data_IF_502752986717
#
_entry.id   IF_502752986717
#
_cell.length_a   1.000
_cell.length_b   1.000
_cell.length_c   1.000
_cell.angle_alpha   90.00
_cell.angle_beta   90.00
_cell.angle_gamma   90.00
#
_symmetry.space_group_name_H-M   'P 1'
#
loop_
_entity.id
_entity.type
_entity.pdbx_description
1 polymer ?
#
# COMPACT_ATOMS: atom_id res chain seq x y z
N UNK A 1 -35.48 8.37 -3.52
CA UNK A 1 -34.24 9.32 -2.87
C UNK A 1 -33.03 7.88 -2.57
N UNK A 2 -32.27 7.94 -2.94
CA UNK A 2 -30.98 7.02 -2.93
C UNK A 2 -31.33 5.75 -3.05
N UNK A 3 -32.70 5.22 -3.66
CA UNK A 3 -32.54 3.67 -4.06
C UNK A 3 -33.07 3.50 -5.14
N UNK A 4 -33.13 4.71 -6.36
CA UNK A 4 -33.82 4.79 -7.33
C UNK A 4 -33.11 6.44 -8.06
N UNK A 5 -32.49 6.17 -9.35
CA UNK A 5 -31.90 6.90 -10.20
C UNK A 5 -33.11 7.83 -10.69
N UNK A 6 -33.13 9.01 -11.14
CA UNK A 6 -34.13 9.86 -11.74
C UNK A 6 -33.30 9.76 -13.27
N UNK A 7 -33.91 9.55 -14.29
CA UNK A 7 -33.06 9.82 -15.72
C UNK A 7 -34.22 11.11 -16.19
N UNK A 8 -33.43 12.09 -16.64
CA UNK A 8 -34.72 12.72 -17.71
C UNK A 8 -35.01 12.69 -19.00
N UNK A 9 -36.00 11.83 -20.01
CA UNK A 9 -35.41 11.93 -21.42
C UNK A 9 -36.20 12.84 -22.09
N UNK A 10 -37.47 13.09 -21.73
CA UNK A 10 -38.07 14.53 -22.18
C UNK A 10 -38.35 15.92 -21.26
N UNK A 11 -38.13 17.13 -21.27
CA UNK A 11 -38.86 17.99 -20.68
C UNK A 11 -40.06 17.43 -19.65
N UNK A 12 -40.01 17.63 -18.22
CA UNK A 12 -41.16 16.41 -17.57
C UNK A 12 -41.34 15.38 -17.51
N UNK A 13 -40.64 14.17 -18.59
CA UNK A 13 -40.81 13.16 -18.59
C UNK A 13 -39.54 12.30 -17.91
N UNK A 14 -40.21 11.55 -16.83
CA UNK A 14 -38.71 11.21 -16.10
C UNK A 14 -39.05 9.18 -16.61
N UNK A 15 -37.92 8.63 -16.49
CA UNK A 15 -37.10 7.52 -16.07
C UNK A 15 -36.79 7.20 -14.95
N UNK A 16 -37.47 6.20 -14.07
CA UNK A 16 -36.64 5.96 -12.80
C UNK A 16 -36.30 4.66 -12.80
N UNK A 17 -34.57 4.18 -12.41
CA UNK A 17 -34.46 2.85 -12.62
C UNK A 17 -34.01 2.79 -11.08
N UNK A 18 -34.50 1.62 -10.30
CA UNK A 18 -34.33 0.81 -9.12
C UNK A 18 -33.06 0.57 -9.45
N UNK A 19 -31.84 0.81 -7.93
CA UNK A 19 -31.03 0.94 -7.14
C UNK A 19 -30.78 -0.56 -7.02
N UNK A 20 -30.65 -1.84 -7.35
CA UNK A 20 -29.85 -3.12 -6.17
C UNK A 20 -28.43 -3.01 -6.32
N UNK A 21 -28.20 -3.17 -5.05
CA UNK A 21 -26.99 -3.13 -4.49
C UNK A 21 -27.01 -3.41 -3.13
N UNK A 22 -25.80 -4.13 -2.49
CA UNK A 22 -25.39 -4.57 -0.98
C UNK A 22 -25.09 -3.68 -0.35
N UNK A 23 -24.80 -4.65 0.96
CA UNK A 23 -23.89 -3.33 2.11
C UNK A 23 -23.05 -2.92 2.32
N UNK A 24 -22.45 -2.66 1.45
CA UNK A 24 -21.16 -2.28 0.93
C UNK A 24 -21.46 -1.13 0.22
N UNK A 25 -22.42 -0.78 -1.03
CA UNK A 25 -22.69 0.00 -1.64
C UNK A 25 -23.45 1.05 -0.66
N UNK A 26 -24.43 0.50 -0.07
CA UNK A 26 -25.46 1.00 1.21
C UNK A 26 -24.72 2.26 2.38
N UNK A 27 -23.91 1.48 2.36
CA UNK A 27 -22.60 2.84 3.33
C UNK A 27 -22.49 4.47 2.87
N UNK A 28 -22.45 4.09 0.58
CA UNK A 28 -22.21 5.05 0.71
C UNK A 28 -23.50 5.86 -0.05
N UNK A 29 -23.93 5.43 -0.23
CA UNK A 29 -25.75 5.43 -0.34
C UNK A 29 -26.44 6.23 1.02
N UNK A 30 -25.77 5.77 2.08
CA UNK A 30 -26.69 6.80 3.44
C UNK A 30 -25.39 7.61 3.69
N UNK A 31 -24.13 8.09 3.46
CA UNK A 31 -23.30 8.86 3.87
C UNK A 31 -23.73 10.04 2.65
N UNK A 32 -24.28 9.70 1.39
CA UNK A 32 -24.23 10.85 0.55
C UNK A 32 -26.00 11.21 0.75
N UNK A 33 -26.54 10.68 1.06
CA UNK A 33 -28.25 11.43 2.14
C UNK A 33 -28.09 12.00 3.05
N UNK A 34 -27.09 11.78 4.09
CA UNK A 34 -26.75 12.50 5.28
C UNK A 34 -25.78 13.49 4.59
N UNK A 35 -25.63 14.27 3.22
CA UNK A 35 -24.83 15.26 2.95
C UNK A 35 -23.44 15.09 3.16
N UNK A 36 -23.01 14.01 3.98
CA UNK A 36 -21.42 13.29 4.04
C UNK A 36 -20.42 13.39 2.80
N UNK A 37 -21.25 12.75 1.71
CA UNK A 37 -20.74 12.27 0.27
C UNK A 37 -21.19 13.41 -0.87
N UNK A 38 -20.28 13.41 -1.72
CA UNK A 38 -21.30 14.58 -3.28
C UNK A 38 -21.15 13.44 -4.05
N UNK A 39 -21.91 13.31 -5.54
CA UNK A 39 -22.05 12.46 -6.41
C UNK A 39 -21.43 13.27 -7.43
N UNK A 40 -20.52 12.24 -8.27
CA UNK A 40 -20.04 12.57 -9.25
C UNK A 40 -20.98 12.60 -10.82
N UNK A 41 -20.57 12.42 -11.87
CA UNK A 41 -20.87 12.08 -12.98
C UNK A 41 -21.51 10.76 -13.03
N UNK A 42 -22.65 10.55 -13.40
CA UNK A 42 -22.88 9.01 -13.36
C UNK A 42 -23.25 8.08 -14.49
N UNK A 43 -22.42 7.22 -14.88
CA UNK A 43 -22.41 6.58 -15.98
C UNK A 43 -23.40 5.11 -16.00
N UNK A 44 -24.11 4.96 -16.54
CA UNK A 44 -24.93 3.93 -17.10
C UNK A 44 -24.44 2.79 -18.43
N UNK A 45 -24.70 1.57 -17.83
CA UNK A 45 -24.49 0.90 -19.37
C UNK A 45 -24.96 -0.21 -19.04
N UNK A 46 -25.42 -1.10 -20.26
CA UNK A 46 -26.31 -2.50 -20.30
C UNK A 46 -26.20 -2.90 -19.23
N UNK A 47 -24.94 -3.43 -17.98
CA UNK A 47 -25.13 -4.88 -17.18
C UNK A 47 -24.91 -3.63 -15.82
N UNK A 48 -24.42 -2.03 -15.66
CA UNK A 48 -24.46 -1.97 -14.64
C UNK A 48 -24.77 -0.60 -14.07
N UNK A 49 -25.01 0.33 -12.84
CA UNK A 49 -24.42 1.76 -13.13
C UNK A 49 -23.45 1.82 -12.00
N UNK A 50 -23.12 3.04 -12.04
CA UNK A 50 -21.47 3.72 -11.76
C UNK A 50 -21.87 4.57 -11.19
N UNK A 51 -21.85 5.05 -10.13
CA UNK A 51 -22.21 5.96 -9.19
C UNK A 51 -20.87 6.48 -8.25
N UNK A 52 -19.94 7.12 -8.63
CA UNK A 52 -19.30 7.84 -8.12
C UNK A 52 -19.13 9.17 -7.01
N UNK A 53 -18.75 8.60 -6.00
CA UNK A 53 -18.99 9.24 -4.55
C UNK A 53 -17.27 10.41 -4.43
N UNK A 54 -17.54 11.72 -4.05
CA UNK A 54 -16.50 13.05 -3.77
C UNK A 54 -16.69 12.89 -2.14
N UNK A 55 -15.54 12.64 -1.55
CA UNK A 55 -15.26 13.14 -0.23
C UNK A 55 -14.45 14.27 -0.31
N UNK A 56 -15.30 15.01 0.56
CA UNK A 56 -14.21 16.26 0.53
C UNK A 56 -13.33 16.04 1.70
N UNK A 57 -12.17 16.32 2.28
CA UNK A 57 -11.53 16.05 3.49
C UNK A 57 -10.08 17.11 3.99
N UNK A 58 -10.60 17.47 5.04
CA UNK A 58 -9.82 18.55 5.57
C UNK A 58 -8.34 17.41 6.52
N UNK A 59 -7.42 17.28 5.35
CA UNK A 59 -6.17 16.56 5.99
C UNK A 59 -5.92 17.46 7.30
N UNK A 60 -5.63 16.68 8.28
CA UNK A 60 -5.12 17.60 9.62
C UNK A 60 -3.52 17.23 9.57
N UNK A 61 -3.25 18.27 10.25
CA UNK A 61 -1.32 18.28 10.76
C UNK A 61 -0.99 17.36 11.84
N UNK A 62 -0.82 15.47 11.66
CA UNK A 62 -0.95 15.33 12.43
C UNK A 62 0.50 15.81 13.62
N UNK A 63 0.48 15.24 14.74
CA UNK A 63 1.93 15.68 15.68
C UNK A 63 3.41 14.66 15.56
N UNK A 64 2.14 13.62 15.71
CA UNK A 64 3.26 12.30 15.16
C UNK A 64 3.25 11.52 13.77
N UNK A 65 4.05 10.77 13.58
CA UNK A 65 4.05 10.54 12.00
C UNK A 65 4.55 9.15 11.70
N UNK A 66 4.54 8.19 11.53
CA UNK A 66 4.78 6.61 11.43
C UNK A 66 5.51 6.82 9.55
N UNK A 67 6.32 6.12 9.98
CA UNK A 67 7.59 6.05 8.26
C UNK A 67 7.42 4.46 8.29
N UNK A 68 6.80 4.48 6.84
CA UNK A 68 6.65 2.72 6.23
C UNK A 68 7.34 2.97 5.39
N UNK A 69 8.51 1.68 5.86
CA UNK A 69 9.47 1.04 4.55
C UNK A 69 8.49 -0.51 3.76
N UNK A 70 8.54 -0.73 2.88
CA UNK A 70 7.54 -1.62 1.78
C UNK A 70 9.09 -2.27 1.25
N UNK A 71 8.65 -3.58 1.58
CA UNK A 71 9.79 -4.52 1.27
C UNK A 71 9.01 -5.40 0.35
N UNK A 72 9.48 -6.43 -0.31
CA UNK A 72 8.77 -7.66 -0.97
C UNK A 72 8.07 -8.79 -0.13
N UNK A 73 8.60 -8.97 1.01
CA UNK A 73 7.70 -9.79 2.18
C UNK A 73 7.15 -9.52 2.80
N UNK A 74 7.98 -8.13 3.34
CA UNK A 74 6.95 -7.37 4.44
C UNK A 74 6.88 -5.73 3.98
N UNK A 75 5.98 -5.13 5.76
CA UNK A 75 6.13 -3.80 5.61
C UNK A 75 6.85 -3.49 6.76
N UNK A 76 7.34 -2.84 7.19
CA UNK A 76 7.67 -2.02 8.56
C UNK A 76 7.76 -0.55 8.51
N UNK A 77 6.83 -0.80 9.54
CA UNK A 77 6.45 0.91 10.30
C UNK A 77 7.34 1.49 11.60
N UNK A 78 7.85 2.63 11.52
CA UNK A 78 8.49 3.38 13.03
C UNK A 78 7.86 4.51 13.10
N UNK A 79 7.50 5.16 14.30
CA UNK A 79 6.73 6.22 14.37
C UNK A 79 6.99 6.84 15.56
N UNK A 80 6.95 8.14 15.58
CA UNK A 80 7.64 9.45 16.22
C UNK A 80 7.64 9.21 18.21
N UNK A 81 6.18 8.44 17.94
CA UNK A 81 5.66 8.11 19.66
C UNK A 81 5.53 6.68 19.31
N UNK A 82 6.67 5.73 19.85
CA UNK A 82 7.68 4.56 20.07
C UNK A 82 6.61 3.50 19.68
N UNK A 83 6.04 3.34 18.53
CA UNK A 83 5.11 2.10 17.83
C UNK A 83 5.90 1.35 16.93
N UNK A 84 5.89 0.26 16.68
CA UNK A 84 6.57 -0.50 15.78
C UNK A 84 5.60 -1.39 14.74
N UNK A 85 5.55 -1.01 13.93
CA UNK A 85 4.29 -1.96 13.17
C UNK A 85 4.98 -2.84 11.60
N UNK A 86 4.94 -4.21 12.29
CA UNK A 86 5.27 -4.76 11.34
C UNK A 86 4.39 -6.12 10.67
N UNK A 87 4.06 -5.88 9.27
CA UNK A 87 3.11 -6.44 8.70
C UNK A 87 4.22 -7.56 7.22
N UNK A 88 4.17 -8.95 7.80
CA UNK A 88 4.72 -9.80 6.83
C UNK A 88 3.46 -10.25 5.85
N UNK A 89 3.95 -10.77 4.83
CA UNK A 89 2.97 -10.99 3.85
C UNK A 89 3.20 -12.01 2.62
N UNK A 90 3.08 -12.33 2.15
CA UNK A 90 3.02 -13.41 0.57
C UNK A 90 3.39 -13.45 -0.44
N UNK A 91 3.58 -11.51 -1.24
CA UNK A 91 3.41 -10.94 -2.03
C UNK A 91 4.87 -11.77 -2.88
N UNK A 92 5.93 -11.76 -2.54
CA UNK A 92 7.19 -11.90 -3.24
C UNK A 92 6.69 -13.76 -3.88
N UNK A 93 6.09 -14.59 -2.50
CA UNK A 93 5.72 -16.15 -2.93
C UNK A 93 4.68 -16.28 -3.98
N UNK A 94 4.06 -15.50 -3.81
CA UNK A 94 2.73 -15.36 -5.31
C UNK A 94 3.60 -15.10 -6.19
N UNK A 95 4.33 -14.12 -6.72
CA UNK A 95 5.11 -13.90 -7.72
C UNK A 95 5.75 -14.83 -8.37
N UNK A 96 6.49 -15.74 -7.26
CA UNK A 96 7.68 -16.80 -7.31
C UNK A 96 6.73 -18.20 -8.13
N UNK A 97 5.55 -18.31 -7.16
CA UNK A 97 5.02 -19.77 -7.77
C UNK A 97 4.28 -19.47 -9.12
N UNK A 98 3.58 -18.23 -9.37
CA UNK A 98 3.31 -18.00 -10.87
C UNK A 98 4.12 -18.07 -12.04
N UNK A 99 5.03 -17.36 -11.09
CA UNK A 99 6.46 -17.59 -12.49
C UNK A 99 6.58 -18.78 -12.41
N UNK A 100 6.82 -19.81 -11.71
CA UNK A 100 6.95 -21.45 -11.94
C UNK A 100 5.91 -21.74 -13.05
N UNK A 101 4.56 -21.42 -12.60
CA UNK A 101 3.37 -21.85 -13.48
C UNK A 101 3.39 -21.67 -15.19
N UNK A 102 3.58 -20.07 -15.04
CA UNK A 102 3.95 -19.64 -16.46
C UNK A 102 4.62 -20.07 -17.06
N UNK A 103 5.91 -20.65 -16.54
CA UNK A 103 6.93 -21.24 -16.99
C UNK A 103 6.96 -22.73 -17.60
N UNK A 104 6.04 -23.18 -16.81
CA UNK A 104 5.93 -24.69 -17.30
C UNK A 104 4.65 -24.87 -18.34
N UNK A 105 3.69 -23.61 -18.53
CA UNK A 105 2.84 -23.59 -19.58
C UNK A 105 3.33 -22.62 -20.84
N UNK A 106 4.52 -22.55 -20.78
CA UNK A 106 5.26 -22.18 -21.72
C UNK A 106 5.94 -23.17 -22.88
N UNK A 107 6.43 -24.22 -21.64
CA UNK A 107 7.09 -25.39 -22.56
C UNK A 107 5.60 -26.14 -23.36
N UNK A 108 4.43 -26.21 -22.72
CA UNK A 108 3.32 -26.89 -23.47
C UNK A 108 3.10 -26.15 -24.50
N UNK A 109 3.37 -24.92 -24.45
CA UNK A 109 3.14 -24.00 -25.92
C UNK A 109 3.47 -24.68 -27.36
N UNK A 110 4.36 -25.19 -27.32
CA UNK A 110 4.96 -25.43 -28.15
C UNK A 110 4.31 -26.91 -28.67
N UNK A 111 3.04 -27.75 -27.79
CA UNK A 111 2.70 -28.29 -28.52
C UNK A 111 1.34 -28.20 -28.33
N UNK A 112 0.59 -27.26 -27.56
CA UNK A 112 -0.96 -27.21 -27.72
C UNK A 112 -0.62 -25.53 -27.57
N UNK A 113 -0.69 -24.90 -28.37
CA UNK A 113 -0.61 -23.43 -28.32
C UNK A 113 -1.80 -22.63 -28.13
N UNK A 114 -3.17 -23.36 -28.50
CA UNK A 114 -4.36 -22.79 -27.99
C UNK A 114 -4.94 -22.71 -26.82
N UNK A 115 -4.46 -24.05 -26.30
CA UNK A 115 -4.45 -24.70 -24.83
C UNK A 115 -3.56 -23.48 -23.76
N UNK A 116 -2.12 -23.96 -23.76
CA UNK A 116 -1.35 -22.70 -23.48
C UNK A 116 -1.59 -21.17 -23.17
N UNK A 117 -2.52 -20.63 -24.17
CA UNK A 117 -2.45 -18.72 -24.68
C UNK A 117 -3.92 -18.69 -23.05
N UNK A 118 -4.72 -19.78 -23.24
CA UNK A 118 -6.21 -19.92 -22.62
C UNK A 118 -5.46 -20.09 -20.97
N UNK A 119 -4.87 -21.20 -20.83
CA UNK A 119 -3.97 -21.23 -19.01
C UNK A 119 -3.39 -20.15 -19.38
N UNK A 120 -2.34 -19.53 -20.02
CA UNK A 120 -1.34 -18.46 -19.35
C UNK A 120 -2.44 -16.82 -18.99
N UNK A 121 -3.57 -16.40 -19.80
CA UNK A 121 -4.54 -15.67 -19.51
C UNK A 121 -5.37 -15.89 -17.93
N UNK A 122 -5.61 -17.37 -17.62
CA UNK A 122 -6.40 -17.68 -17.04
C UNK A 122 -5.46 -17.63 -15.56
N UNK A 123 -4.03 -18.10 -15.43
CA UNK A 123 -3.32 -17.73 -14.55
C UNK A 123 -3.18 -16.59 -14.11
N UNK A 124 -2.33 -16.04 -15.27
CA UNK A 124 -2.34 -13.95 -14.86
C UNK A 124 -3.64 -13.35 -14.47
N UNK A 125 -4.28 -13.58 -14.40
CA UNK A 125 -5.55 -13.04 -14.07
C UNK A 125 -5.53 -13.55 -12.56
N UNK A 126 -5.47 -14.37 -12.40
CA UNK A 126 -5.48 -15.14 -10.70
C UNK A 126 -4.53 -14.63 -10.21
N UNK A 127 -3.34 -14.62 -10.88
CA UNK A 127 -2.21 -13.64 -10.15
C UNK A 127 -2.72 -12.35 -9.72
N UNK A 128 -2.96 -11.27 -11.06
CA UNK A 128 -2.94 -10.31 -10.57
C UNK A 128 -4.32 -9.76 -9.47
N UNK A 129 -5.13 -10.69 -9.11
CA UNK A 129 -6.52 -10.85 -8.59
C UNK A 129 -5.94 -10.67 -7.07
N UNK A 130 -4.78 -12.36 -6.90
CA UNK A 130 -4.61 -12.50 -5.54
C UNK A 130 -3.66 -11.67 -5.01
N UNK A 131 -2.39 -10.74 -5.64
CA UNK A 131 -1.40 -9.63 -5.14
C UNK A 131 -2.32 -8.13 -5.27
N UNK A 132 -4.02 -7.56 -5.59
CA UNK A 132 -4.30 -6.96 -5.56
C UNK A 132 -5.25 -7.22 -4.07
N UNK A 133 -5.96 -8.40 -3.87
CA UNK A 133 -6.53 -8.57 -2.65
C UNK A 133 -5.74 -8.09 -1.39
N UNK A 134 -4.60 -8.81 -1.62
CA UNK A 134 -3.15 -8.86 -0.67
C UNK A 134 -2.88 -7.43 -0.61
N UNK A 135 -2.81 -6.76 -1.19
CA UNK A 135 -2.27 -5.09 -1.39
C UNK A 135 -3.68 -4.76 -0.56
N UNK A 136 -4.66 -4.84 -1.04
CA UNK A 136 -5.52 -4.29 0.05
C UNK A 136 -6.22 -4.25 1.40
N UNK A 137 -5.60 -5.42 1.44
CA UNK A 137 -6.06 -6.26 2.88
C UNK A 137 -4.91 -4.94 3.69
N UNK A 138 -3.11 -5.20 3.51
CA UNK A 138 -2.22 -4.67 3.92
C UNK A 138 -2.28 -3.09 4.52
N UNK A 139 -2.68 -2.85 2.89
CA UNK A 139 -3.00 -0.85 2.75
C UNK A 139 -3.95 -0.76 3.98
N UNK A 140 -5.09 -1.66 4.45
CA UNK A 140 -6.17 -1.05 5.30
C UNK A 140 -5.61 -1.63 6.42
N UNK A 141 -5.04 -2.31 6.85
CA UNK A 141 -4.24 -2.35 7.97
C UNK A 141 -3.08 -1.73 8.49
N UNK A 142 -2.77 -0.90 7.67
CA UNK A 142 -1.76 0.04 8.03
C UNK A 142 -2.70 1.49 8.23
N UNK A 143 -3.51 1.82 7.49
CA UNK A 143 -4.64 2.64 8.03
C UNK A 143 -5.42 2.91 8.75
N UNK A 144 -5.41 1.47 9.35
CA UNK A 144 -6.59 1.16 10.55
C UNK A 144 -5.63 1.40 12.00
N UNK A 145 -4.35 1.36 11.68
CA UNK A 145 -3.40 1.44 12.55
C UNK A 145 -2.85 3.16 12.55
N UNK A 146 -3.01 3.98 11.58
CA UNK A 146 -2.40 4.76 11.77
C UNK A 146 -3.16 5.64 12.27
N UNK A 147 -4.62 5.43 11.94
CA UNK A 147 -6.06 6.05 12.43
C UNK A 147 -6.50 6.17 13.60
N UNK A 148 -6.04 5.08 14.24
CA UNK A 148 -6.53 4.37 15.93
C UNK A 148 -5.29 5.59 16.81
N UNK A 149 -4.13 5.74 16.16
CA UNK A 149 -3.18 6.67 16.69
C UNK A 149 -3.10 7.81 16.41
N UNK A 150 -3.32 8.28 15.23
CA UNK A 150 -3.87 9.62 14.76
C UNK A 150 -2.44 10.03 14.04
N UNK A 151 -1.84 9.24 13.53
CA UNK A 151 -0.44 9.28 12.54
C UNK A 151 -0.61 9.46 11.77
N UNK A 152 -0.22 10.66 10.94
CA UNK A 152 0.94 11.52 9.81
C UNK A 152 1.25 9.89 8.88
N UNK A 153 0.97 9.83 7.86
CA UNK A 153 2.16 8.55 7.29
C UNK A 153 2.78 9.11 5.82
N UNK A 154 4.26 8.79 6.54
CA UNK A 154 5.57 8.98 5.68
C UNK A 154 6.27 7.95 4.51
N UNK A 155 6.11 7.65 3.42
CA UNK A 155 6.75 6.65 2.61
C UNK A 155 7.88 7.11 1.78
N UNK A 156 8.71 6.53 1.44
CA UNK A 156 9.92 6.44 0.43
C UNK A 156 9.21 6.64 -0.86
N UNK A 157 10.03 7.74 -1.76
CA UNK A 157 9.56 7.98 -3.06
C UNK A 157 9.99 7.11 -4.25
N UNK A 158 9.81 5.98 -4.37
CA UNK A 158 10.17 5.01 -5.04
C UNK A 158 9.92 5.50 -6.50
N UNK A 159 9.84 6.42 -7.03
CA UNK A 159 10.10 6.82 -8.33
C UNK A 159 10.71 6.93 -8.79
N UNK A 160 11.12 6.09 -10.25
CA UNK A 160 12.54 5.76 -10.52
C UNK A 160 13.15 4.86 -10.67
N UNK A 161 12.97 4.02 -9.79
CA UNK A 161 13.39 2.57 -9.10
C UNK A 161 13.67 1.78 -10.16
N UNK A 162 12.45 1.89 -11.09
CA UNK A 162 12.31 0.69 -11.99
C UNK A 162 13.69 0.63 -13.15
N UNK A 163 14.23 1.98 -13.10
CA UNK A 163 14.75 2.16 -14.39
C UNK A 163 15.92 2.84 -13.47
N UNK A 164 16.48 2.21 -12.51
CA UNK A 164 17.65 1.99 -12.13
C UNK A 164 18.22 0.65 -11.31
N UNK A 165 17.36 -0.11 -11.77
CA UNK A 165 17.39 -1.53 -11.38
C UNK A 165 18.37 -2.35 -12.66
N UNK A 166 19.79 -2.74 -11.91
CA UNK A 166 20.78 -3.28 -12.72
C UNK A 166 21.60 -4.36 -11.89
N UNK A 167 21.09 -5.13 -11.43
CA UNK A 167 21.37 -6.58 -10.62
C UNK A 167 20.83 -7.42 -10.78
N UNK A 168 21.26 -7.97 -12.14
CA UNK A 168 20.71 -8.88 -12.95
C UNK A 168 19.84 -9.60 -12.97
N UNK A 169 19.67 -10.56 -14.10
CA UNK A 169 18.50 -11.02 -14.73
C UNK A 169 17.23 -11.69 -13.73
N UNK A 170 17.87 -12.36 -12.42
CA UNK A 170 16.84 -12.85 -11.66
C UNK A 170 16.38 -11.68 -10.52
N UNK A 171 17.20 -10.76 -9.79
CA UNK A 171 16.75 -9.59 -9.46
C UNK A 171 15.97 -8.58 -10.14
N UNK A 172 16.58 -8.56 -10.95
CA UNK A 172 15.42 -7.37 -12.13
C UNK A 172 13.95 -7.77 -12.22
N UNK A 173 14.20 -9.61 -12.65
CA UNK A 173 12.64 -10.11 -12.58
C UNK A 173 11.74 -9.67 -11.35
N UNK A 174 12.48 -10.27 -10.20
CA UNK A 174 11.71 -9.90 -9.07
C UNK A 174 11.51 -8.62 -8.67
N UNK A 175 12.31 -7.40 -8.86
CA UNK A 175 11.94 -6.18 -8.35
C UNK A 175 10.62 -5.52 -9.43
N UNK A 176 10.92 -5.59 -10.78
CA UNK A 176 10.13 -5.17 -11.48
C UNK A 176 8.57 -5.97 -11.25
N UNK A 177 8.61 -7.61 -10.66
CA UNK A 177 7.35 -8.09 -10.65
C UNK A 177 6.47 -7.70 -8.89
N UNK A 178 7.69 -6.94 -8.48
CA UNK A 178 7.11 -6.32 -6.51
C UNK A 178 6.01 -5.29 -7.39
N UNK A 179 4.82 -5.22 -5.81
CA UNK A 179 4.11 -4.35 -6.42
C UNK A 179 4.02 -2.75 -5.68
N UNK A 180 4.95 -2.42 -4.83
CA UNK A 180 5.00 -1.50 -4.01
C UNK A 180 4.39 -0.04 -4.89
N UNK A 181 4.82 0.18 -5.76
CA UNK A 181 3.90 1.46 -6.34
C UNK A 181 2.21 1.34 -6.25
N UNK A 182 1.59 -0.18 -6.09
CA UNK A 182 0.35 -0.40 -6.06
C UNK A 182 -0.13 -0.52 -4.87
N UNK A 183 0.94 -0.89 -3.47
CA UNK A 183 0.37 -0.76 -2.24
C UNK A 183 0.53 0.82 -1.80
N UNK A 184 1.44 1.58 -2.16
CA UNK A 184 1.69 2.98 -2.01
C UNK A 184 0.48 3.50 -2.62
N UNK A 185 -0.04 3.48 -3.72
CA UNK A 185 -1.47 4.08 -3.89
C UNK A 185 -2.52 3.54 -2.97
N UNK A 186 -2.62 2.01 -2.52
CA UNK A 186 -3.30 2.49 -1.47
C UNK A 186 -3.63 2.75 -0.40
N UNK A 187 -2.24 2.72 0.17
CA UNK A 187 -2.08 3.34 1.62
C UNK A 187 -2.47 4.55 1.38
N UNK A 188 -2.05 5.28 0.10
CA UNK A 188 -2.04 7.11 0.00
C UNK A 188 -3.45 7.46 -0.19
N UNK A 189 -4.63 6.42 -0.80
CA UNK A 189 -5.84 7.01 -0.99
C UNK A 189 -6.69 6.48 0.19
N UNK A 190 -6.50 5.76 0.75
CA UNK A 190 -7.14 4.99 2.14
C UNK A 190 -7.07 6.21 3.25
N UNK A 191 -5.81 6.02 3.23
CA UNK A 191 -5.41 7.47 3.99
C UNK A 191 -5.86 8.82 4.17
N UNK A 192 -6.03 9.76 3.07
CA UNK A 192 -6.35 10.17 2.05
C UNK A 192 -7.91 10.02 2.39
N UNK A 193 -8.66 9.38 2.34
CA UNK A 193 -9.95 9.12 2.60
C UNK A 193 -10.65 8.81 4.28
N UNK A 194 -9.32 8.43 4.91
CA UNK A 194 -9.53 8.54 6.63
C UNK A 194 -9.26 10.16 7.07
N UNK A 195 -8.78 11.33 6.52
CA UNK A 195 -8.39 12.59 6.62
C UNK A 195 -6.99 12.62 6.77
N UNK A 196 -5.96 11.30 6.99
CA UNK A 196 -4.52 11.14 7.22
C UNK A 196 -3.78 11.31 6.26
N UNK A 197 -2.44 12.89 6.64
CA UNK A 197 -1.50 13.01 5.50
C UNK A 197 -0.88 11.85 5.50
N UNK A 198 -0.46 12.02 4.04
CA UNK A 198 0.68 10.94 3.12
C UNK A 198 1.59 12.09 2.71
N UNK A 199 2.98 12.42 3.08
CA UNK A 199 4.09 12.81 2.45
C UNK A 199 5.43 11.74 2.08
N UNK A 200 5.98 11.69 1.01
CA UNK A 200 7.22 10.96 0.75
C UNK A 200 8.37 11.74 0.75
N UNK A 201 9.00 11.09 0.81
CA UNK A 201 11.07 11.52 1.21
C UNK A 201 11.23 11.06 0.47
N UNK A 202 12.95 11.54 -0.22
CA UNK A 202 14.14 10.93 -0.61
C UNK A 202 14.38 9.69 -0.28
N UNK A 203 14.60 8.60 -1.23
CA UNK A 203 15.19 7.34 0.34
C UNK A 203 16.82 7.67 0.15
N UNK A 204 17.46 9.03 -0.53
CA UNK A 204 18.69 8.41 -0.47
C UNK A 204 19.24 8.88 0.94
N UNK A 205 19.89 7.36 1.27
CA UNK A 205 20.25 7.68 2.58
C UNK A 205 19.94 7.43 3.63
N UNK A 206 18.50 6.97 3.73
CA UNK A 206 18.27 6.39 4.80
C UNK A 206 17.99 5.32 5.23
N UNK A 207 19.01 4.68 4.57
CA UNK A 207 19.29 2.64 5.16
C UNK A 207 20.50 2.90 5.45
N UNK A 208 21.92 3.81 5.13
CA UNK A 208 23.64 4.14 5.34
C UNK A 208 23.90 4.12 6.36
N UNK A 209 22.86 5.37 6.79
CA UNK A 209 23.37 6.63 7.61
C UNK A 209 22.97 6.09 9.51
N UNK A 210 23.60 6.12 10.49
CA UNK A 210 23.13 6.35 12.14
C UNK A 210 22.10 6.92 11.84
N UNK A 211 20.79 6.78 12.98
CA UNK A 211 19.87 7.58 12.85
C UNK A 211 20.21 8.70 14.25
N UNK A 212 20.86 8.18 14.80
CA UNK A 212 21.42 8.90 16.23
C UNK A 212 22.38 10.05 16.02
N UNK A 213 23.99 9.12 15.41
CA UNK A 213 24.88 10.42 14.92
C UNK A 213 25.23 10.27 13.74
N UNK A 214 24.48 10.52 12.86
CA UNK A 214 24.92 10.37 11.42
C UNK A 214 25.96 9.61 10.92
N UNK A 215 26.48 8.88 11.53
CA UNK A 215 27.71 8.01 10.88
C UNK A 215 27.43 7.00 10.07
N UNK A 216 28.23 6.47 9.42
CA UNK A 216 28.07 5.31 7.88
C UNK A 216 27.81 3.75 8.91
N UNK A 217 26.80 3.41 8.56
CA UNK A 217 26.17 2.21 9.47
C UNK A 217 27.31 1.08 8.90
N UNK A 218 28.00 0.36 9.23
CA UNK A 218 28.52 -1.56 8.82
C UNK A 218 27.19 -2.49 8.87
N UNK A 219 27.38 -3.50 7.98
CA UNK A 219 26.68 -4.41 8.49
C UNK A 219 27.33 -5.32 9.01
N UNK A 220 26.10 -5.82 10.14
CA UNK A 220 26.37 -6.73 11.38
C UNK A 220 25.93 -7.95 11.42
N UNK A 221 26.18 -8.51 10.04
CA UNK A 221 25.09 -9.70 9.73
C UNK A 221 24.06 -9.31 8.34
N UNK A 222 23.10 -10.29 8.31
CA UNK A 222 22.27 -10.46 6.74
C UNK A 222 21.51 -8.74 6.93
N UNK A 223 20.61 -8.36 8.20
CA UNK A 223 19.89 -7.40 8.29
C UNK A 223 20.16 -6.68 9.14
N UNK A 224 21.07 -7.30 10.13
CA UNK A 224 21.58 -6.19 11.03
C UNK A 224 22.34 -4.96 10.78
N UNK A 225 22.44 -3.77 11.34
CA UNK A 225 23.54 -2.82 11.00
C UNK A 225 23.99 -2.03 12.35
N UNK A 226 25.31 -1.68 12.80
CA UNK A 226 25.83 -1.35 13.67
C UNK A 226 26.46 0.25 13.07
N UNK A 227 26.70 1.18 13.96
CA UNK A 227 27.08 2.10 13.74
C UNK A 227 28.46 2.22 14.59
N UNK A 228 29.65 1.68 13.93
CA UNK A 228 31.11 2.10 14.66
C UNK A 228 31.55 3.72 15.40
N UNK A 229 30.44 4.46 14.79
CA UNK A 229 31.17 5.85 15.75
C UNK A 229 29.88 5.95 17.17
N UNK A 230 28.95 5.28 17.18
CA UNK A 230 27.92 5.60 18.67
C UNK A 230 27.34 4.12 19.16
N UNK A 231 27.85 2.97 18.63
CA UNK A 231 27.58 1.41 18.87
C UNK A 231 26.03 1.22 18.45
N UNK A 232 25.11 2.12 18.01
CA UNK A 232 23.79 1.64 17.81
C UNK A 232 23.50 0.67 16.80
N UNK A 233 22.90 -0.19 17.15
CA UNK A 233 22.23 -1.46 16.54
C UNK A 233 21.22 -2.02 16.13
N UNK A 234 20.68 -2.05 15.42
CA UNK A 234 19.36 -2.31 14.99
C UNK A 234 18.78 -3.12 13.30
N UNK A 235 17.72 -3.68 13.19
CA UNK A 235 17.30 -3.73 11.86
C UNK A 235 17.63 -2.89 10.56
N UNK A 236 17.92 -3.10 8.81
CA UNK A 236 18.10 -2.04 8.23
C UNK A 236 16.62 -1.56 8.24
N UNK A 237 15.40 -2.41 8.84
CA UNK A 237 14.17 -1.46 7.80
C UNK A 237 13.70 -0.53 8.92
N UNK A 238 13.96 -0.99 10.27
CA UNK A 238 14.01 0.19 11.21
C UNK A 238 14.83 1.23 11.04
N UNK A 239 16.00 1.21 10.84
CA UNK A 239 17.34 2.14 10.68
C UNK A 239 16.42 3.20 9.29
N UNK A 240 15.71 2.49 8.60
CA UNK A 240 15.12 3.31 6.97
C UNK A 240 13.88 4.26 7.68
N UNK A 241 13.33 3.89 8.75
CA UNK A 241 11.73 4.08 9.02
C UNK A 241 12.48 5.38 9.93
N UNK A 242 13.23 5.02 10.89
CA UNK A 242 13.92 6.78 11.70
C UNK A 242 14.76 6.90 10.95
N UNK A 243 15.48 7.24 10.17
CA UNK A 243 16.00 7.90 9.47
C UNK A 243 15.22 8.79 8.18
N UNK A 244 14.03 8.09 7.96
CA UNK A 244 12.40 9.08 7.57
C UNK A 244 11.91 10.19 8.41
N UNK A 245 11.96 9.49 9.56
CA UNK A 245 11.39 10.34 10.70
C UNK A 245 12.07 11.53 10.35
N UNK A 246 13.41 11.35 10.75
CA UNK A 246 14.15 12.57 11.09
C UNK A 246 14.38 13.53 9.85
N UNK A 247 14.67 12.81 8.61
CA UNK A 247 14.74 13.60 7.22
C UNK A 247 13.61 14.37 7.07
N UNK A 248 12.23 14.21 7.18
CA UNK A 248 10.97 14.78 7.97
C UNK A 248 10.99 16.04 8.62
N UNK A 249 12.14 16.04 9.96
CA UNK A 249 11.89 16.56 10.84
C UNK A 249 10.74 16.13 12.12
N UNK A 250 10.26 14.93 12.02
CA UNK A 250 9.37 14.65 12.60
C UNK A 250 10.43 14.17 14.48
N UNK A 251 9.60 14.36 15.52
CA UNK A 251 10.12 13.93 16.94
C UNK A 251 10.90 12.66 16.59
N UNK A 252 12.15 12.63 17.03
CA UNK A 252 12.86 11.34 16.91
C UNK A 252 12.29 10.29 18.18
N UNK A 253 11.94 9.37 18.13
CA UNK A 253 11.26 8.47 19.05
C UNK A 253 12.87 7.52 19.85
N UNK A 254 12.98 8.90 21.04
CA UNK A 254 14.57 8.04 21.60
C UNK A 254 14.17 6.97 22.60
N UNK A 255 13.02 7.06 22.53
CA UNK A 255 11.90 5.43 23.63
C UNK A 255 12.32 4.59 22.54
N UNK A 256 11.76 4.42 21.66
CA UNK A 256 11.40 3.13 20.49
C UNK A 256 13.37 3.33 20.30
N UNK A 257 14.58 3.32 20.86
CA UNK A 257 15.65 3.01 20.57
C UNK A 257 15.98 1.80 21.49
N UNK A 258 15.39 1.83 22.65
CA UNK A 258 15.20 1.16 23.55
C UNK A 258 14.27 0.15 24.37
N UNK A 259 13.14 0.83 23.55
CA UNK A 259 11.94 -0.23 24.16
C UNK A 259 10.71 0.21 23.40
N UNK A 260 10.62 -0.46 21.84
CA UNK A 260 9.57 -0.16 20.67
C UNK A 260 8.32 -1.38 21.83
N UNK A 261 7.32 -0.27 21.51
CA UNK A 261 6.09 -0.95 21.68
C UNK A 261 5.35 -1.34 20.65
N UNK A 262 5.91 -2.92 20.21
CA UNK A 262 5.56 -3.46 19.08
C UNK A 262 4.33 -4.51 19.01
N UNK A 263 4.12 -3.71 17.89
CA UNK A 263 2.53 -4.40 17.58
C UNK A 263 2.80 -5.17 16.32
N UNK A 264 2.68 -6.78 16.95
CA UNK A 264 3.50 -7.76 15.78
C UNK A 264 1.55 -7.90 15.31
N UNK A 265 1.14 -7.58 14.09
CA UNK A 265 -0.27 -7.72 13.61
C UNK A 265 0.62 -9.11 12.91
N UNK A 266 0.04 -10.05 13.05
CA UNK A 266 0.16 -10.93 12.18
C UNK A 266 -1.36 -10.66 11.30
N UNK A 267 -0.70 -10.86 10.29
CA UNK A 267 -1.81 -10.05 8.87
C UNK A 267 -2.37 -11.70 9.04
N UNK A 268 -3.94 -12.28 9.50
CA UNK A 268 -4.76 -12.97 9.20
C UNK A 268 -4.94 -13.22 7.37
N UNK A 269 -4.36 -13.88 6.94
CA UNK A 269 -4.44 -14.01 4.90
C UNK A 269 -6.15 -14.27 4.84
#
# INVERSE_FOLDING_TARGET
YGDRIRISVKPRNFIFIDLKYGEYQKRFIDAWKEGKLKTGEITINENKIIIPFKKEVNLQNPNDWIAIDINESNVTGVSSNPHVLKIEHELRTIHTTYFSIRRSIQKLAKHKPKTAQRLLKKYSSREKAKAKDLCHKISREIVEFTKQHGFGILMENLKGIRERINYGRKMNRRLHSWNFRRLQSYIEYKAKLEGLPVEHVDPKGASSLCPICGGRLASNGHRLLKCPKCGYGSDRDIVACLNMLRMRGAPFPLKALNEPLTIEVKGKG
#
